data_IF_819572041498
#
_entry.id   IF_819572041498
#
_cell.length_a   1.000
_cell.length_b   1.000
_cell.length_c   1.000
_cell.angle_alpha   90.00
_cell.angle_beta   90.00
_cell.angle_gamma   90.00
#
_symmetry.space_group_name_H-M   'P 1'
#
loop_
_entity.id
_entity.type
_entity.pdbx_description
1 polymer ?
#
# COMPACT_ATOMS: atom_id res chain seq x y z
N UNK A 1 -25.24 -10.40 35.04
CA UNK A 1 -24.62 -9.49 34.12
C UNK A 1 -23.27 -9.31 34.40
N UNK A 2 -22.53 -9.86 34.17
CA UNK A 2 -20.73 -9.20 34.21
C UNK A 2 -20.60 -8.09 33.76
N UNK A 3 -19.97 -6.73 34.19
CA UNK A 3 -19.80 -5.87 33.49
C UNK A 3 -18.58 -5.94 33.21
N UNK A 4 -18.38 -6.27 31.83
CA UNK A 4 -16.98 -6.96 31.30
C UNK A 4 -16.49 -5.12 31.20
N UNK A 5 -15.62 -5.07 32.45
CA UNK A 5 -14.74 -3.30 32.55
C UNK A 5 -13.90 -3.64 30.89
N UNK A 6 -14.65 -1.89 30.85
CA UNK A 6 -13.60 -1.57 29.83
C UNK A 6 -11.96 -2.09 29.86
N UNK A 7 -11.26 -2.28 28.53
CA UNK A 7 -9.68 -2.61 28.66
C UNK A 7 -9.29 -1.14 29.11
N UNK A 8 -9.59 -0.14 28.80
CA UNK A 8 -9.44 1.32 29.10
C UNK A 8 -9.04 1.47 30.79
N UNK A 9 -10.36 1.05 31.44
CA UNK A 9 -10.45 0.62 32.54
C UNK A 9 -9.40 -0.50 33.61
N UNK A 10 -8.72 -0.79 32.98
CA UNK A 10 -7.36 -1.93 33.22
C UNK A 10 -6.44 -1.22 34.49
N UNK A 11 -6.50 -1.99 35.85
CA UNK A 11 -5.78 -1.72 37.13
C UNK A 11 -4.30 -1.04 36.88
N UNK A 12 -3.82 -1.92 35.16
CA UNK A 12 -2.63 -1.83 34.97
C UNK A 12 -2.29 -0.71 34.20
N UNK A 13 -3.31 0.42 33.85
CA UNK A 13 -2.98 1.84 33.38
C UNK A 13 -3.39 2.70 34.07
N UNK A 14 -2.49 3.47 34.68
CA UNK A 14 -2.53 4.77 35.18
C UNK A 14 -3.45 5.26 35.28
N UNK A 15 -3.98 6.13 36.39
CA UNK A 15 -5.65 7.03 36.22
C UNK A 15 -6.00 7.82 35.66
N UNK A 16 -4.86 9.11 35.25
CA UNK A 16 -4.31 9.59 34.41
C UNK A 16 -4.55 9.79 33.02
N UNK A 17 -4.16 8.41 32.54
CA UNK A 17 -3.76 7.87 31.32
C UNK A 17 -6.02 7.29 30.91
N UNK A 18 -6.68 6.49 32.38
CA UNK A 18 -7.87 6.48 31.86
C UNK A 18 -8.79 7.47 31.90
N UNK A 19 -8.42 8.54 32.31
CA UNK A 19 -9.45 9.93 32.63
C UNK A 19 -9.01 10.70 31.26
N UNK A 20 -7.95 10.48 30.76
CA UNK A 20 -7.58 11.30 29.49
C UNK A 20 -8.29 10.57 28.16
N UNK A 21 -8.09 9.48 28.64
CA UNK A 21 -9.07 8.29 27.32
C UNK A 21 -10.42 8.89 27.36
N UNK A 22 -10.87 9.26 28.52
CA UNK A 22 -12.32 9.66 28.78
C UNK A 22 -13.10 11.02 28.17
N UNK A 23 -11.66 11.91 28.07
CA UNK A 23 -12.24 12.91 27.76
C UNK A 23 -11.97 13.09 26.17
N UNK A 24 -11.36 12.17 25.85
CA UNK A 24 -11.19 12.00 24.69
C UNK A 24 -12.16 11.48 23.48
N UNK A 25 -13.28 10.43 24.60
CA UNK A 25 -14.89 9.84 24.36
C UNK A 25 -14.27 8.53 23.55
N UNK A 26 -12.68 7.65 24.31
CA UNK A 26 -12.41 6.68 24.14
C UNK A 26 -13.13 5.86 25.28
N UNK A 27 -14.63 5.42 24.79
CA UNK A 27 -15.53 4.78 25.73
C UNK A 27 -15.23 2.88 25.39
N UNK A 28 -15.18 2.61 24.11
CA UNK A 28 -14.76 1.38 23.24
C UNK A 28 -13.67 1.06 22.74
N UNK A 29 -13.18 -0.34 23.11
CA UNK A 29 -12.38 -0.64 22.51
C UNK A 29 -12.15 -1.43 21.14
N UNK A 30 -11.27 -0.86 19.81
CA UNK A 30 -11.42 -1.84 19.33
C UNK A 30 -10.62 -3.41 19.08
N UNK A 31 -10.65 -4.43 18.46
CA UNK A 31 -10.46 -5.46 18.43
C UNK A 31 -8.55 -5.28 18.67
N UNK A 32 -8.14 -4.75 17.62
CA UNK A 32 -6.62 -4.19 17.69
C UNK A 32 -6.44 -3.94 19.54
N UNK A 33 -7.36 -2.81 20.00
CA UNK A 33 -7.28 -2.70 21.16
C UNK A 33 -6.84 -3.05 22.39
N UNK A 34 -8.03 -4.54 22.09
CA UNK A 34 -8.45 -5.59 23.22
C UNK A 34 -7.16 -6.37 23.15
N UNK A 35 -6.80 -6.53 22.12
CA UNK A 35 -5.76 -7.83 21.85
C UNK A 35 -3.83 -7.19 22.11
N UNK A 36 -3.70 -6.04 21.72
CA UNK A 36 -2.16 -5.37 22.00
C UNK A 36 -2.39 -4.56 23.06
N UNK A 37 -2.84 -4.15 23.78
CA UNK A 37 -2.93 -3.68 25.11
C UNK A 37 -2.55 -4.32 25.86
N UNK A 38 -2.84 -5.52 26.66
CA UNK A 38 -2.57 -6.41 27.37
C UNK A 38 -1.22 -6.87 27.51
N UNK A 39 -1.04 -7.36 25.96
CA UNK A 39 0.21 -8.12 25.94
C UNK A 39 1.26 -6.77 26.20
N UNK A 40 1.30 -5.56 25.59
CA UNK A 40 2.42 -4.35 25.51
C UNK A 40 2.59 -4.51 27.12
N UNK A 41 1.36 -4.03 28.09
CA UNK A 41 1.40 -3.91 29.45
C UNK A 41 2.17 -5.27 30.33
N UNK A 42 1.69 -6.68 29.51
CA UNK A 42 2.81 -7.85 30.19
C UNK A 42 3.70 -7.64 29.79
N UNK A 43 4.37 -6.44 28.82
CA UNK A 43 5.45 -6.06 28.41
C UNK A 43 6.01 -7.36 26.92
N UNK A 44 5.39 -8.01 26.72
CA UNK A 44 5.52 -8.70 25.21
C UNK A 44 5.94 -7.97 23.99
N UNK A 45 7.19 -9.06 23.31
CA UNK A 45 7.10 -8.52 22.14
C UNK A 45 5.76 -9.19 21.05
N UNK A 46 4.93 -7.79 20.39
CA UNK A 46 3.70 -8.10 19.19
C UNK A 46 4.43 -7.93 17.84
N UNK A 47 3.83 -8.58 16.96
CA UNK A 47 3.71 -8.73 15.70
C UNK A 47 2.55 -8.67 15.57
N UNK A 48 1.89 -7.25 14.75
CA UNK A 48 0.52 -6.97 15.11
C UNK A 48 -0.19 -6.98 13.41
N UNK A 49 -0.77 -7.37 12.94
CA UNK A 49 -1.08 -7.67 11.60
C UNK A 49 -2.80 -7.22 11.41
N UNK A 50 -2.99 -5.76 11.10
CA UNK A 50 -4.48 -5.11 11.08
C UNK A 50 -4.79 -3.88 9.99
N UNK A 51 -5.38 -3.97 9.44
CA UNK A 51 -5.71 -3.13 8.13
C UNK A 51 -5.67 -1.31 8.90
N UNK A 52 -5.39 -0.58 8.05
CA UNK A 52 -5.43 0.32 8.51
C UNK A 52 -6.64 1.18 8.88
N UNK A 53 -7.00 1.96 9.70
CA UNK A 53 -7.72 2.45 10.68
C UNK A 53 -8.55 1.65 11.60
N UNK A 54 -7.69 0.29 11.65
CA UNK A 54 -8.35 -0.79 12.91
C UNK A 54 -7.94 -0.12 14.18
N UNK A 55 -7.40 1.46 14.81
CA UNK A 55 -7.11 1.49 15.69
C UNK A 55 -5.60 1.12 16.55
N UNK A 56 -5.22 0.79 15.64
CA UNK A 56 -3.52 0.42 15.89
C UNK A 56 -2.63 0.81 16.60
N UNK A 57 -2.72 2.73 16.75
CA UNK A 57 -2.27 4.31 17.04
C UNK A 57 -2.41 3.85 18.70
N UNK A 58 -3.64 3.93 18.79
CA UNK A 58 -3.63 3.93 20.36
C UNK A 58 -3.75 2.77 21.29
N UNK A 59 -3.44 1.35 20.43
CA UNK A 59 -3.34 0.12 21.10
C UNK A 59 -1.57 0.11 21.67
N UNK A 60 -0.66 1.15 20.79
CA UNK A 60 0.42 0.63 21.05
C UNK A 60 0.82 2.04 22.44
N UNK A 61 -0.01 3.06 21.49
CA UNK A 61 0.67 4.27 22.39
C UNK A 61 0.25 4.63 23.94
N UNK A 62 -1.22 3.93 24.24
CA UNK A 62 -1.94 4.04 25.56
C UNK A 62 -0.55 3.20 26.49
N UNK A 63 -0.26 1.96 26.19
CA UNK A 63 1.05 1.30 26.57
C UNK A 63 2.44 1.72 26.98
N UNK A 64 2.69 2.66 26.03
CA UNK A 64 3.94 3.42 26.02
C UNK A 64 4.27 4.34 27.08
N UNK A 65 3.11 5.40 27.12
CA UNK A 65 2.81 6.64 27.58
C UNK A 65 2.67 5.97 29.26
N UNK A 66 2.04 5.08 29.44
CA UNK A 66 2.11 3.85 30.70
C UNK A 66 3.12 3.36 31.33
N UNK A 67 3.97 3.24 30.23
CA UNK A 67 5.34 2.74 30.80
C UNK A 67 7.00 3.95 31.00
N UNK A 68 5.93 5.39 30.63
CA UNK A 68 7.31 6.22 30.78
C UNK A 68 7.50 6.68 32.22
N UNK A 69 8.26 6.42 32.64
CA UNK A 69 8.59 7.42 34.08
C UNK A 69 8.76 8.72 33.53
N UNK A 70 7.64 9.75 34.43
CA UNK A 70 8.17 11.33 34.38
C UNK A 70 9.30 11.70 34.92
N UNK A 71 9.74 11.13 35.65
CA UNK A 71 10.90 11.94 36.40
C UNK A 71 12.34 11.70 36.09
N UNK A 72 12.22 10.18 35.20
CA UNK A 72 13.51 9.77 34.37
C UNK A 72 13.98 10.88 33.25
N UNK A 73 15.07 11.87 33.11
CA UNK A 73 15.28 12.86 31.94
C UNK A 73 16.01 12.04 31.16
N UNK A 74 15.84 11.10 30.78
CA UNK A 74 16.30 9.93 29.48
C UNK A 74 15.00 9.68 28.17
N UNK A 75 15.33 9.36 26.98
CA UNK A 75 14.60 8.37 26.30
C UNK A 75 14.15 7.07 26.55
N UNK A 76 13.16 7.06 27.29
CA UNK A 76 12.31 5.24 27.38
C UNK A 76 11.90 5.12 26.31
N UNK A 77 10.99 5.50 24.97
CA UNK A 77 10.14 5.09 24.13
C UNK A 77 10.66 5.85 22.41
N UNK A 78 10.67 4.81 21.75
CA UNK A 78 10.56 5.10 20.76
C UNK A 78 9.23 4.76 19.94
N UNK A 79 9.33 5.51 18.53
CA UNK A 79 8.04 5.25 17.79
C UNK A 79 8.20 5.27 16.17
N UNK A 80 8.80 4.62 15.64
CA UNK A 80 9.00 4.81 13.85
C UNK A 80 7.65 5.08 13.05
N UNK A 81 8.05 5.82 12.13
CA UNK A 81 6.60 5.61 10.57
C UNK A 81 7.97 6.05 9.78
N UNK A 82 7.05 4.90 8.32
CA UNK A 82 8.29 4.87 7.12
C UNK A 82 7.90 7.13 6.95
N UNK A 83 7.31 7.40 6.87
CA UNK A 83 7.33 8.48 6.23
C UNK A 83 7.12 9.86 7.34
N UNK A 84 7.70 10.93 7.25
CA UNK A 84 7.61 11.55 7.86
C UNK A 84 6.13 12.57 8.10
N UNK A 85 5.37 12.63 7.33
CA UNK A 85 3.73 12.93 7.44
C UNK A 85 3.46 11.84 8.43
N UNK A 86 3.19 10.49 8.19
CA UNK A 86 3.20 9.57 9.36
C UNK A 86 3.51 9.75 10.69
N UNK A 87 4.96 9.78 10.77
CA UNK A 87 5.52 10.43 12.22
C UNK A 87 4.94 11.58 12.84
N UNK A 88 4.56 12.61 11.91
CA UNK A 88 3.95 13.41 12.22
C UNK A 88 2.87 13.89 12.99
N UNK A 89 2.02 12.94 12.07
CA UNK A 89 0.64 12.62 12.42
C UNK A 89 0.44 11.71 14.15
N UNK A 90 1.18 10.62 14.14
CA UNK A 90 1.50 10.13 15.25
C UNK A 90 2.28 10.99 16.57
N UNK A 91 2.83 11.81 16.40
CA UNK A 91 3.26 13.04 16.82
C UNK A 91 2.22 13.73 17.61
N UNK A 92 1.90 14.34 16.65
CA UNK A 92 0.01 14.88 17.49
C UNK A 92 -0.95 14.05 18.18
N UNK A 93 -0.98 12.85 17.71
CA UNK A 93 -1.74 12.00 18.01
C UNK A 93 -1.19 11.75 19.78
N UNK A 94 -0.02 11.39 19.96
CA UNK A 94 0.68 10.81 21.08
C UNK A 94 0.34 12.38 21.80
N UNK A 95 0.93 13.70 21.71
CA UNK A 95 0.13 14.81 22.43
C UNK A 95 -1.11 14.71 22.60
N UNK A 96 -1.92 14.42 21.82
CA UNK A 96 -3.45 14.87 22.52
C UNK A 96 -3.40 13.95 23.43
N UNK A 97 -3.01 12.86 23.54
CA UNK A 97 -3.20 12.06 24.59
C UNK A 97 -2.52 12.22 25.74
N UNK A 98 -1.37 12.68 25.32
CA UNK A 98 -0.46 13.34 26.78
C UNK A 98 -1.26 14.43 27.31
N UNK A 99 -2.02 15.14 26.92
CA UNK A 99 -1.85 16.53 27.09
C UNK A 99 -3.84 16.17 27.99
N UNK A 100 -4.60 15.35 27.48
CA UNK A 100 -5.64 14.92 27.75
C UNK A 100 -5.49 14.09 29.53
N UNK A 101 -4.32 13.53 29.43
CA UNK A 101 -4.27 12.46 30.43
C UNK A 101 -3.37 13.52 31.51
N UNK A 102 -3.01 14.95 31.33
CA UNK A 102 -1.98 15.85 32.17
C UNK A 102 -0.88 15.06 32.42
N UNK A 103 -0.32 14.59 31.37
CA UNK A 103 1.15 13.75 31.93
C UNK A 103 2.30 14.87 31.39
N UNK A 104 3.21 14.32 32.25
CA UNK A 104 4.44 15.67 32.32
C UNK A 104 5.65 14.93 31.22
N UNK A 105 5.51 14.57 29.83
CA UNK A 105 5.73 13.40 29.28
C UNK A 105 6.39 14.24 28.12
N UNK A 106 7.74 14.65 27.88
CA UNK A 106 8.62 15.28 26.87
C UNK A 106 8.59 14.23 25.69
N UNK A 107 7.56 14.98 24.66
CA UNK A 107 7.58 13.70 23.06
C UNK A 107 8.04 15.18 22.25
N UNK A 108 8.95 14.45 21.65
CA UNK A 108 9.87 14.83 20.39
C UNK A 108 9.58 14.18 19.42
N UNK A 109 9.62 15.40 17.86
CA UNK A 109 9.36 14.88 16.58
C UNK A 109 10.73 15.02 15.73
N UNK A 110 11.35 13.77 15.33
CA UNK A 110 12.40 13.33 15.02
C UNK A 110 12.12 13.33 13.52
N UNK A 111 11.49 14.38 12.19
CA UNK A 111 11.37 14.14 10.62
C UNK A 111 12.39 15.19 10.55
N UNK A 112 12.39 14.48 9.09
CA UNK A 112 13.51 15.45 7.68
C UNK A 112 12.88 16.64 7.97
N UNK A 113 13.55 17.64 7.70
CA UNK A 113 12.82 18.87 6.71
C UNK A 113 12.36 20.10 7.56
N UNK A 114 12.47 19.63 8.73
CA UNK A 114 12.78 20.59 10.16
C UNK A 114 13.90 21.12 10.52
N UNK A 115 14.85 22.16 10.92
CA UNK A 115 15.84 22.64 11.39
C UNK A 115 17.01 21.45 11.86
N UNK A 116 17.94 20.70 11.61
CA UNK A 116 18.21 19.97 12.13
C UNK A 116 18.94 20.60 13.39
N UNK A 117 19.63 21.40 13.59
CA UNK A 117 20.24 22.04 14.32
C UNK A 117 19.48 22.28 15.88
N UNK A 118 18.05 22.92 15.54
CA UNK A 118 17.32 22.98 16.55
C UNK A 118 16.79 21.51 17.33
N UNK A 119 16.24 20.54 16.28
CA UNK A 119 16.46 19.23 16.99
C UNK A 119 17.55 18.79 17.77
N UNK A 120 18.70 19.14 16.88
CA UNK A 120 19.82 18.77 18.22
C UNK A 120 20.22 19.72 19.06
N UNK A 121 19.94 20.96 19.12
CA UNK A 121 19.63 21.14 20.42
C UNK A 121 18.74 21.30 21.20
N UNK A 122 17.78 21.09 20.82
CA UNK A 122 16.60 19.94 21.90
C UNK A 122 16.91 19.27 22.70
N UNK A 123 17.52 18.14 21.72
CA UNK A 123 17.68 16.88 22.16
C UNK A 123 19.04 16.40 23.40
N UNK A 124 19.91 17.71 23.23
CA UNK A 124 21.32 17.62 23.76
C UNK A 124 20.45 18.60 25.62
N UNK A 125 19.37 19.75 25.29
CA UNK A 125 19.43 20.69 26.70
C UNK A 125 18.41 19.31 27.47
N UNK A 126 17.38 18.57 27.12
CA UNK A 126 16.73 17.73 27.83
C UNK A 126 16.44 16.75 26.86
N UNK A 127 17.05 15.76 27.14
CA UNK A 127 16.67 14.32 26.23
C UNK A 127 15.07 13.92 26.84
N UNK A 128 14.56 13.76 25.14
CA UNK A 128 12.87 13.57 24.95
C UNK A 128 12.79 12.36 25.79
N UNK A 129 11.59 11.56 26.38
CA UNK A 129 11.35 10.50 27.23
C UNK A 129 10.63 9.78 26.12
N UNK A 130 9.81 10.52 25.25
CA UNK A 130 9.47 10.03 23.76
C UNK A 130 9.73 10.26 22.64
N UNK A 131 10.03 9.71 21.61
CA UNK A 131 10.27 10.09 20.20
C UNK A 131 9.64 9.64 19.33
N UNK A 132 9.48 10.25 18.50
CA UNK A 132 8.69 10.07 17.08
C UNK A 132 9.51 10.27 15.67
N UNK A 133 9.80 9.22 14.96
CA UNK A 133 10.96 9.48 14.60
C UNK A 133 10.55 8.80 12.84
N UNK A 134 11.66 9.14 11.79
CA UNK A 134 11.49 8.46 10.72
C UNK A 134 12.40 7.60 10.85
N UNK A 135 12.57 6.60 10.11
CA UNK A 135 13.97 5.43 10.33
C UNK A 135 15.23 6.66 9.82
N UNK A 136 15.61 7.44 8.83
CA UNK A 136 16.65 8.08 8.42
C UNK A 136 16.74 9.03 9.39
N UNK A 137 16.11 9.39 9.94
CA UNK A 137 16.29 10.90 11.00
C UNK A 137 16.64 10.06 12.23
N UNK A 138 16.55 9.02 12.65
CA UNK A 138 16.98 8.21 14.27
C UNK A 138 17.76 7.84 13.96
N UNK A 139 18.00 7.38 13.10
CA UNK A 139 19.71 6.63 12.75
C UNK A 139 20.85 7.56 12.48
N UNK A 140 20.51 8.43 11.79
CA UNK A 140 21.35 10.24 11.96
C UNK A 140 21.54 10.54 13.54
N UNK A 141 20.53 10.16 14.33
CA UNK A 141 20.41 10.68 15.77
C UNK A 141 21.95 10.04 16.59
N UNK A 142 20.97 8.86 16.47
CA UNK A 142 21.04 7.48 17.01
C UNK A 142 22.70 7.27 17.17
N UNK A 143 23.27 7.63 15.27
CA UNK A 143 24.94 7.19 15.15
C UNK A 143 25.72 8.41 15.78
N UNK A 144 25.43 9.48 15.59
CA UNK A 144 26.53 10.69 16.51
C UNK A 144 25.91 10.78 17.76
N UNK A 145 25.41 9.95 18.25
CA UNK A 145 24.77 9.71 19.74
C UNK A 145 24.59 11.00 20.66
N UNK A 146 23.56 11.89 19.79
CA UNK A 146 22.31 12.78 19.99
C UNK A 146 21.12 12.37 20.66
N UNK A 147 21.22 10.94 20.81
CA UNK A 147 19.91 9.56 21.11
C UNK A 147 20.82 8.86 22.24
N UNK A 148 20.75 8.57 23.20
CA UNK A 148 21.25 7.16 24.31
C UNK A 148 20.11 6.24 23.64
N UNK A 149 19.89 5.19 23.45
CA UNK A 149 19.16 3.71 23.14
C UNK A 149 19.17 2.90 24.02
N UNK A 150 20.63 2.88 25.20
CA UNK A 150 20.31 2.10 26.26
C UNK A 150 19.30 2.11 26.97
N UNK A 151 18.38 3.45 27.48
CA UNK A 151 17.53 3.41 28.25
C UNK A 151 15.98 2.96 27.80
N UNK A 152 15.73 2.77 26.63
CA UNK A 152 14.59 2.55 25.63
C UNK A 152 13.69 1.39 26.10
N UNK A 153 12.92 1.07 26.35
CA UNK A 153 11.46 0.51 27.18
C UNK A 153 11.23 -0.28 26.60
N UNK A 154 10.86 0.58 25.65
CA UNK A 154 9.80 0.20 24.20
C UNK A 154 10.31 1.10 22.71
N UNK A 155 10.15 0.37 21.52
CA UNK A 155 10.42 0.26 20.53
C UNK A 155 9.27 -0.30 19.33
N UNK A 156 8.82 0.83 18.96
CA UNK A 156 7.36 0.45 18.02
C UNK A 156 7.79 0.61 16.61
N UNK A 157 7.87 0.13 15.83
CA UNK A 157 7.73 0.02 14.52
C UNK A 157 6.19 0.46 13.38
N UNK A 158 5.57 1.14 13.17
CA UNK A 158 4.35 1.63 12.56
C UNK A 158 4.59 1.51 11.58
N UNK A 159 3.47 1.06 10.85
CA UNK A 159 3.51 0.94 8.89
C UNK A 159 5.03 -0.32 8.79
N UNK A 160 5.09 -1.37 9.21
CA UNK A 160 6.46 -1.97 8.73
C UNK A 160 7.10 -2.51 7.67
N UNK A 161 5.87 -2.85 7.11
CA UNK A 161 5.70 -3.43 5.51
C UNK A 161 6.40 -2.10 4.52
N UNK A 162 6.16 -0.85 5.03
CA UNK A 162 6.22 0.16 4.43
C UNK A 162 7.79 0.74 4.71
N UNK A 163 8.18 0.13 6.22
CA UNK A 163 9.40 0.61 6.10
C UNK A 163 10.12 -0.28 5.58
N UNK A 164 10.14 -1.62 5.35
CA UNK A 164 10.52 -2.30 4.39
C UNK A 164 10.58 -1.92 2.99
N UNK A 165 9.63 -1.71 2.20
CA UNK A 165 9.72 -1.18 1.21
C UNK A 165 10.30 0.26 0.67
N UNK A 166 10.45 1.10 1.49
CA UNK A 166 11.16 2.18 1.22
C UNK A 166 12.62 2.05 1.61
N UNK A 167 13.02 0.66 1.84
CA UNK A 167 14.87 0.51 1.84
C UNK A 167 15.86 0.46 3.72
N UNK A 168 14.52 0.35 4.36
CA UNK A 168 15.08 1.57 5.93
C UNK A 168 15.25 0.41 6.78
N UNK A 169 15.34 -1.46 6.09
CA UNK A 169 15.87 -2.34 6.99
C UNK A 169 16.79 -2.25 7.58
N UNK A 170 17.59 -1.25 6.27
CA UNK A 170 19.68 -1.50 7.49
C UNK A 170 19.67 -0.58 8.33
N UNK A 171 18.87 0.67 8.35
CA UNK A 171 19.09 1.53 9.43
C UNK A 171 18.24 1.07 10.49
N UNK A 172 17.17 0.30 10.39
CA UNK A 172 16.58 -0.11 11.63
C UNK A 172 17.27 -0.99 12.04
N UNK A 173 17.99 -2.29 11.38
CA UNK A 173 19.01 -3.34 12.10
C UNK A 173 20.04 -2.29 12.71
N UNK A 174 20.72 -1.46 12.48
CA UNK A 174 21.85 -0.88 13.48
C UNK A 174 21.13 0.10 14.33
N UNK A 175 19.73 0.52 14.13
CA UNK A 175 19.15 0.58 15.39
C UNK A 175 18.74 -0.18 16.38
N UNK A 176 18.31 -1.14 15.91
CA UNK A 176 17.65 -2.28 16.75
C UNK A 176 18.95 -3.36 17.62
N UNK A 177 19.63 -2.98 17.20
CA UNK A 177 21.18 -4.13 17.20
C UNK A 177 21.64 -3.03 18.58
N UNK A 178 20.88 -1.95 19.10
CA UNK A 178 21.77 -1.20 20.28
C UNK A 178 20.70 -1.22 20.81
N UNK A 179 19.37 -1.10 21.08
CA UNK A 179 18.16 -1.68 22.41
C UNK A 179 18.71 -2.69 23.04
N UNK A 180 18.53 -2.29 24.65
CA UNK A 180 18.61 -3.51 25.58
C UNK A 180 17.47 -4.86 25.18
N UNK A 181 18.56 -5.39 25.10
CA UNK A 181 17.72 -6.66 25.13
C UNK A 181 16.16 -7.12 25.54
N UNK A 182 16.24 -6.51 26.89
CA UNK A 182 14.58 -6.31 27.45
C UNK A 182 13.64 -5.24 27.36
N UNK A 183 14.07 -4.28 26.03
CA UNK A 183 13.08 -3.57 25.54
C UNK A 183 12.44 -4.39 24.95
N UNK A 184 10.91 -3.77 24.87
CA UNK A 184 9.36 -4.12 24.48
C UNK A 184 9.21 -4.02 23.09
N UNK A 185 9.34 -4.81 22.37
CA UNK A 185 9.40 -4.36 20.73
C UNK A 185 7.75 -4.91 19.91
N UNK A 186 7.42 -3.70 19.55
CA UNK A 186 6.36 -3.88 18.84
C UNK A 186 6.21 -3.44 16.86
N UNK A 187 6.22 -4.49 15.97
CA UNK A 187 5.92 -4.02 14.62
C UNK A 187 4.27 -4.06 14.60
N UNK A 188 3.73 -3.20 13.93
CA UNK A 188 2.74 -2.69 13.22
C UNK A 188 2.29 -2.65 11.32
N UNK A 189 1.62 -3.45 11.13
CA UNK A 189 1.52 -3.32 9.89
C UNK A 189 0.01 -4.18 9.12
N UNK A 190 -0.02 -3.84 8.15
CA UNK A 190 -0.82 -3.87 6.94
C UNK A 190 -1.01 -5.60 6.28
N UNK A 191 0.36 -5.54 6.20
CA UNK A 191 0.99 -7.09 5.67
C UNK A 191 2.05 -7.56 6.05
N UNK A 192 2.52 -8.66 6.62
CA UNK A 192 3.88 -9.24 7.05
C UNK A 192 4.37 -9.85 6.30
N UNK A 193 5.37 -9.82 5.22
CA UNK A 193 6.39 -10.31 4.02
C UNK A 193 6.93 -10.97 4.58
N UNK A 194 7.56 -12.52 4.12
CA UNK A 194 8.65 -13.07 4.70
C UNK A 194 10.02 -12.22 5.08
N UNK A 195 10.04 -11.56 4.48
CA UNK A 195 11.27 -10.46 4.27
C UNK A 195 11.10 -10.05 5.94
N UNK A 196 10.19 -9.45 6.13
CA UNK A 196 9.87 -8.17 7.18
C UNK A 196 9.92 -9.17 8.54
N UNK A 197 9.37 -10.35 8.43
CA UNK A 197 9.19 -11.46 9.43
C UNK A 197 10.74 -12.25 9.68
N UNK A 198 11.23 -12.56 8.70
CA UNK A 198 12.87 -12.69 9.20
C UNK A 198 13.41 -11.52 10.18
N UNK A 199 13.42 -10.62 9.44
CA UNK A 199 13.76 -9.23 10.25
C UNK A 199 13.39 -9.26 11.77
N UNK A 200 12.25 -9.07 11.88
CA UNK A 200 11.69 -9.29 13.46
C UNK A 200 12.44 -10.36 13.87
N UNK A 201 11.79 -11.69 13.85
CA UNK A 201 12.35 -12.66 14.23
C UNK A 201 14.09 -12.73 14.88
N UNK A 202 14.88 -12.03 14.54
CA UNK A 202 16.46 -11.43 14.36
C UNK A 202 16.51 -10.36 16.08
N UNK A 203 15.43 -10.04 16.12
CA UNK A 203 15.19 -9.01 17.29
C UNK A 203 14.17 -9.27 18.48
N UNK A 204 12.94 -10.47 17.87
CA UNK A 204 11.74 -10.54 18.61
C UNK A 204 12.26 -12.06 19.38
N UNK A 205 12.45 -12.20 20.55
CA UNK A 205 12.34 -13.30 20.88
C UNK A 205 10.67 -13.86 21.34
N UNK A 206 10.17 -14.88 20.66
CA UNK A 206 9.19 -15.53 21.30
C UNK A 206 7.66 -13.87 21.04
N UNK A 207 7.63 -13.46 19.92
CA UNK A 207 7.01 -12.23 19.59
C UNK A 207 5.13 -12.93 19.74
N UNK A 208 4.55 -12.19 20.15
CA UNK A 208 3.15 -12.60 19.91
C UNK A 208 2.78 -12.02 19.13
N UNK A 209 1.88 -13.14 17.94
CA UNK A 209 1.53 -12.50 16.46
C UNK A 209 -0.18 -12.21 16.76
N UNK A 210 -0.02 -11.67 16.85
CA UNK A 210 -1.44 -10.94 16.95
C UNK A 210 -2.55 -10.41 15.31
N UNK A 211 -2.84 -11.26 15.00
CA UNK A 211 -3.43 -11.41 13.38
C UNK A 211 -5.45 -10.98 13.75
N UNK A 212 -5.22 -9.59 13.69
CA UNK A 212 -6.84 -9.26 13.59
C UNK A 212 -8.04 -9.60 12.17
N UNK A 213 -8.31 -10.60 12.34
CA UNK A 213 -8.86 -11.10 10.87
C UNK A 213 -9.88 -9.78 11.03
N UNK A 214 -9.89 -9.29 9.97
CA UNK A 214 -10.81 -8.44 9.12
C UNK A 214 -11.07 -9.30 7.54
N UNK A 215 -12.46 -9.51 7.82
CA UNK A 215 -12.82 -11.03 7.08
C UNK A 215 -12.66 -10.07 5.63
N UNK A 216 -12.73 -9.10 5.45
CA UNK A 216 -11.82 -8.26 3.94
C UNK A 216 -10.92 -7.41 4.15
N UNK A 217 -10.12 -7.58 3.39
CA UNK A 217 -8.71 -6.79 3.20
C UNK A 217 -8.59 -5.40 2.83
N UNK A 218 -9.77 -5.46 2.37
CA UNK A 218 -10.48 -3.85 1.93
C UNK A 218 -11.61 -3.63 3.03
N UNK A 219 -11.82 -2.78 3.28
CA UNK A 219 -13.13 -2.36 4.25
C UNK A 219 -14.70 -2.43 3.42
N UNK A 220 -15.64 -3.55 4.31
CA UNK A 220 -16.60 -3.59 3.14
C UNK A 220 -17.62 -2.16 2.93
N UNK A 221 -17.28 -0.96 3.60
CA UNK A 221 -17.50 0.22 2.44
C UNK A 221 -16.83 0.43 1.16
N UNK A 222 -16.34 0.04 0.80
CA UNK A 222 -15.58 0.10 -0.32
C UNK A 222 -15.39 -0.47 -1.43
N UNK A 223 -16.61 -0.05 -2.48
CA UNK A 223 -16.69 -0.97 -3.67
C UNK A 223 -15.47 -0.57 -4.62
N UNK A 224 -14.94 -1.65 -5.29
CA UNK A 224 -13.38 -2.07 -5.75
C UNK A 224 -14.06 -2.92 -7.04
N UNK A 225 -14.19 -1.46 -7.84
CA UNK A 225 -14.17 -1.92 -9.27
C UNK A 225 -13.16 -2.37 -10.09
N UNK A 226 -13.45 -3.03 -11.36
CA UNK A 226 -12.01 -3.54 -12.49
C UNK A 226 -12.51 -3.25 -13.57
N UNK A 227 -11.84 -2.60 -14.31
CA UNK A 227 -12.05 -2.24 -15.77
C UNK A 227 -10.91 -2.26 -16.86
N UNK A 228 -11.40 -3.27 -17.79
CA UNK A 228 -10.51 -3.39 -18.71
C UNK A 228 -10.75 -2.47 -19.59
N UNK A 229 -9.85 -1.82 -20.25
CA UNK A 229 -9.24 -1.30 -20.95
C UNK A 229 -9.34 -1.58 -22.54
N UNK A 230 -9.25 -2.94 -22.67
CA UNK A 230 -9.06 -3.49 -24.20
C UNK A 230 -7.82 -2.49 -24.77
N UNK A 231 -8.78 -2.13 -26.24
CA UNK A 231 -7.64 -1.33 -26.97
C UNK A 231 -8.53 0.46 -26.73
N UNK A 232 -8.96 0.33 -26.29
CA UNK A 232 -9.53 1.86 -25.39
C UNK A 232 -8.14 2.56 -25.38
N UNK A 233 -7.65 4.36 -25.31
CA UNK A 233 -7.61 4.67 -24.77
C UNK A 233 -7.27 5.26 -22.91
N UNK A 234 -6.59 4.64 -22.45
CA UNK A 234 -6.93 4.51 -21.15
C UNK A 234 -7.08 6.09 -20.36
N UNK A 235 -6.69 7.04 -20.84
CA UNK A 235 -6.38 8.42 -20.69
C UNK A 235 -8.23 8.93 -20.55
N UNK A 236 -8.57 8.89 -21.68
CA UNK A 236 -9.77 9.15 -22.00
C UNK A 236 -10.61 8.29 -21.22
N UNK A 237 -10.18 7.07 -20.68
CA UNK A 237 -11.14 6.48 -20.18
C UNK A 237 -11.41 7.20 -18.04
N UNK A 238 -9.28 7.57 -17.51
CA UNK A 238 -9.37 8.05 -16.62
C UNK A 238 -10.50 9.16 -16.79
N UNK A 239 -10.52 10.40 -17.62
CA UNK A 239 -11.10 11.57 -17.85
C UNK A 239 -12.43 11.28 -17.43
N UNK A 240 -12.89 10.78 -18.56
CA UNK A 240 -14.53 10.19 -18.50
C UNK A 240 -14.62 9.40 -16.81
N UNK A 241 -14.17 9.12 -15.90
CA UNK A 241 -14.31 8.14 -14.70
C UNK A 241 -14.12 9.15 -13.79
N UNK A 242 -13.46 10.67 -13.94
CA UNK A 242 -13.44 11.46 -12.87
C UNK A 242 -14.63 12.50 -13.07
N UNK A 243 -14.94 12.80 -14.18
CA UNK A 243 -16.07 13.69 -14.45
C UNK A 243 -17.79 12.74 -14.47
N UNK A 244 -17.68 11.78 -14.42
CA UNK A 244 -19.04 10.93 -14.70
C UNK A 244 -19.48 11.12 -13.08
N UNK A 245 -18.98 11.11 -11.97
CA UNK A 245 -19.72 11.00 -10.45
C UNK A 245 -19.11 12.14 -9.79
N UNK A 246 -18.61 13.37 -10.40
CA UNK A 246 -18.04 14.76 -9.68
C UNK A 246 -17.65 14.30 -7.99
N UNK A 247 -16.38 13.51 -8.18
CA UNK A 247 -15.90 13.05 -7.16
C UNK A 247 -15.84 13.96 -5.95
N UNK A 248 -15.65 14.18 -4.40
CA UNK A 248 -15.77 15.59 -3.80
C UNK A 248 -14.45 15.55 -3.89
N UNK A 249 -13.26 14.44 -3.58
CA UNK A 249 -12.08 14.44 -3.89
C UNK A 249 -11.66 13.01 -4.56
N UNK A 250 -10.79 13.02 -5.60
CA UNK A 250 -10.09 11.67 -6.42
C UNK A 250 -8.82 11.56 -6.26
N UNK A 251 -8.29 10.98 -5.84
CA UNK A 251 -6.80 10.25 -6.29
C UNK A 251 -6.35 9.33 -7.03
N UNK A 252 -5.95 9.34 -7.73
CA UNK A 252 -5.44 8.24 -9.12
C UNK A 252 -4.02 8.12 -9.06
N UNK A 253 -3.71 6.91 -8.82
CA UNK A 253 -2.05 6.33 -8.39
C UNK A 253 -1.45 6.09 -9.53
N UNK A 254 -0.44 6.59 -10.35
CA UNK A 254 0.40 5.91 -11.26
C UNK A 254 1.54 5.69 -10.43
N UNK A 255 2.46 4.50 -11.32
CA UNK A 255 3.84 3.91 -10.48
C UNK A 255 4.61 5.16 -10.75
N UNK A 256 5.17 5.78 -12.14
CA UNK A 256 6.15 6.72 -12.50
C UNK A 256 5.96 8.31 -11.82
N UNK A 257 7.35 8.85 -11.91
CA UNK A 257 6.68 10.59 -11.88
C UNK A 257 6.59 10.91 -13.15
N UNK A 258 6.98 9.89 -14.11
CA UNK A 258 6.64 10.87 -15.84
C UNK A 258 5.56 10.15 -15.90
N UNK A 259 4.85 9.19 -15.93
CA UNK A 259 3.12 8.90 -15.94
C UNK A 259 2.29 10.09 -14.50
N UNK A 260 2.94 10.07 -13.80
CA UNK A 260 2.24 11.25 -13.07
C UNK A 260 2.06 12.91 -13.68
N UNK A 261 3.15 13.29 -13.81
CA UNK A 261 3.27 14.74 -15.19
C UNK A 261 2.52 14.34 -16.43
N UNK A 262 2.87 13.20 -17.14
CA UNK A 262 2.07 13.33 -18.29
C UNK A 262 0.25 12.89 -17.55
N UNK A 263 -0.25 12.41 -16.91
CA UNK A 263 -1.50 12.20 -16.97
C UNK A 263 -2.28 13.92 -16.53
N UNK A 264 -1.11 14.38 -15.48
CA UNK A 264 -1.57 15.89 -14.85
C UNK A 264 -1.63 16.81 -16.53
N UNK A 265 -0.61 17.10 -17.11
CA UNK A 265 -0.98 17.98 -17.88
C UNK A 265 -1.94 17.32 -19.26
N UNK A 266 -2.35 16.27 -19.52
CA UNK A 266 -3.62 15.59 -20.14
C UNK A 266 -4.78 16.12 -19.66
N UNK A 267 -4.91 15.93 -17.90
CA UNK A 267 -6.61 16.34 -17.37
C UNK A 267 -6.27 17.78 -17.36
N UNK A 268 -5.58 18.61 -17.58
CA UNK A 268 -5.06 19.82 -17.24
C UNK A 268 -5.73 20.59 -18.64
N UNK A 269 -5.08 19.89 -19.76
CA UNK A 269 -5.73 19.95 -21.23
C UNK A 269 -6.70 19.97 -21.39
N UNK A 270 -7.70 18.72 -20.75
CA UNK A 270 -9.07 18.78 -20.63
C UNK A 270 -9.73 19.51 -19.48
N UNK A 271 -9.21 20.43 -19.46
CA UNK A 271 -9.99 21.70 -18.42
C UNK A 271 -10.10 21.33 -16.62
N UNK A 272 -9.50 20.15 -16.15
CA UNK A 272 -9.81 19.57 -14.95
C UNK A 272 -8.58 20.55 -14.00
N UNK A 273 -8.87 20.85 -13.02
CA UNK A 273 -8.21 21.61 -12.13
C UNK A 273 -7.24 20.49 -11.50
N UNK A 274 -6.27 19.99 -11.58
CA UNK A 274 -5.72 19.28 -10.99
C UNK A 274 -4.18 19.28 -10.02
N UNK A 275 -3.77 18.18 -9.01
CA UNK A 275 -2.69 18.31 -8.34
C UNK A 275 -2.04 17.37 -8.81
N UNK A 276 -0.65 17.51 -8.84
CA UNK A 276 0.34 16.11 -8.90
C UNK A 276 1.43 16.20 -7.34
N UNK A 277 1.36 14.92 -7.49
CA UNK A 277 2.20 15.09 -6.12
C UNK A 277 3.00 13.41 -6.45
N UNK A 278 4.68 13.64 -6.60
CA UNK A 278 5.00 12.73 -6.35
C UNK A 278 6.82 12.87 -6.80
N UNK A 279 7.97 12.17 -6.25
CA UNK A 279 9.30 12.25 -5.81
C UNK A 279 10.03 13.44 -6.09
N UNK A 280 9.87 14.04 -6.82
CA UNK A 280 10.43 15.15 -7.85
C UNK A 280 9.96 16.35 -7.50
N UNK A 281 8.76 16.44 -6.62
CA UNK A 281 8.53 18.42 -6.27
C UNK A 281 9.11 18.18 -4.61
N UNK A 282 9.63 19.48 -4.44
CA UNK A 282 10.08 19.96 -2.80
C UNK A 282 8.59 19.86 -1.77
N UNK A 283 10.01 19.19 -0.65
CA UNK A 283 8.70 19.60 0.67
C UNK A 283 7.80 20.63 0.92
N UNK A 284 8.61 21.70 0.39
CA UNK A 284 7.32 22.79 1.14
C UNK A 284 6.04 22.77 -0.45
N UNK A 285 6.38 22.60 -1.33
CA UNK A 285 5.52 22.50 -2.67
C UNK A 285 4.35 21.65 -2.26
N UNK A 286 5.25 20.27 -1.66
CA UNK A 286 3.91 18.75 -1.73
C UNK A 286 3.40 19.27 -0.15
N UNK A 287 4.12 19.63 1.06
CA UNK A 287 3.12 20.50 2.39
C UNK A 287 2.10 21.69 1.68
N UNK A 288 2.62 22.60 0.65
CA UNK A 288 1.95 23.77 0.20
C UNK A 288 0.42 22.74 -0.54
N UNK A 289 0.76 22.07 -1.43
CA UNK A 289 -0.25 20.67 -1.89
C UNK A 289 -1.33 20.36 -1.32
N UNK A 290 -0.77 19.81 -0.04
CA UNK A 290 -1.54 18.88 0.48
C UNK A 290 -2.63 19.65 1.51
N UNK A 291 -1.77 21.05 1.94
CA UNK A 291 -3.00 22.48 2.32
C UNK A 291 -4.06 22.15 1.38
N UNK A 292 -3.87 22.86 0.27
CA UNK A 292 -4.52 23.38 -0.83
C UNK A 292 -5.36 22.36 -1.06
N UNK A 293 -5.23 20.93 -1.16
CA UNK A 293 -5.95 19.89 -1.23
C UNK A 293 -7.46 19.78 -0.07
N UNK A 294 -6.68 19.87 1.07
CA UNK A 294 -7.38 19.81 2.12
C UNK A 294 -8.59 21.04 2.36
N UNK A 295 -8.30 22.52 1.97
CA UNK A 295 -9.09 23.20 1.78
C UNK A 295 -10.19 23.24 0.58
N UNK A 296 -9.95 22.19 -0.08
CA UNK A 296 -10.95 21.82 -1.16
C UNK A 296 -10.62 22.29 -2.41
N UNK A 297 -9.26 22.82 -2.72
CA UNK A 297 -8.63 24.14 -3.63
C UNK A 297 -8.64 22.85 -5.06
N UNK A 298 -8.44 21.98 -5.30
CA UNK A 298 -8.01 20.84 -5.55
C UNK A 298 -9.14 19.66 -5.87
N UNK A 299 -9.82 19.23 -6.71
CA UNK A 299 -10.76 18.11 -6.42
C UNK A 299 -10.39 16.72 -6.72
N UNK A 300 -9.16 16.81 -7.77
CA UNK A 300 -8.34 16.12 -8.23
C UNK A 300 -7.03 15.29 -8.09
N UNK A 301 -6.19 14.85 -7.80
CA UNK A 301 -5.23 14.50 -7.42
C UNK A 301 -4.62 13.20 -8.28
N UNK A 302 -3.22 13.80 -8.86
CA UNK A 302 -2.53 12.18 -9.39
C UNK A 302 -1.02 12.07 -8.64
N UNK A 303 -1.17 10.81 -8.07
CA UNK A 303 0.26 10.95 -7.28
C UNK A 303 0.56 9.50 -7.69
N UNK A 304 2.15 9.46 -7.25
CA UNK A 304 2.86 8.34 -7.23
C UNK A 304 2.68 7.52 -5.61
N UNK A 305 2.91 6.48 -5.58
CA UNK A 305 2.88 5.78 -4.45
C UNK A 305 3.61 5.70 -3.86
N UNK A 306 5.26 6.36 -3.45
CA UNK A 306 6.40 6.86 -3.05
C UNK A 306 5.19 8.00 -2.25
N UNK A 307 5.35 9.14 -3.19
CA UNK A 307 4.83 10.43 -3.08
C UNK A 307 3.53 10.26 -1.94
N UNK A 308 2.46 9.48 -2.05
CA UNK A 308 1.50 9.34 -1.94
C UNK A 308 1.40 9.00 -0.38
N UNK A 309 2.01 7.81 -0.36
CA UNK A 309 2.42 7.40 1.39
C UNK A 309 2.38 8.62 2.47
N UNK A 310 1.41 8.61 3.68
CA UNK A 310 0.88 9.26 4.89
C UNK A 310 0.31 10.22 4.32
N UNK A 311 -0.05 10.73 2.90
CA UNK A 311 -1.00 11.89 2.62
C UNK A 311 -2.37 11.23 3.39
N UNK A 312 -2.61 12.14 4.45
CA UNK A 312 -3.97 11.94 4.77
C UNK A 312 -4.66 13.02 4.67
N UNK A 313 -5.46 13.00 3.35
CA UNK A 313 -6.00 13.76 3.18
C UNK A 313 -7.68 12.98 3.48
N UNK A 314 -8.66 13.94 4.08
CA UNK A 314 -10.32 13.74 4.19
C UNK A 314 -10.93 13.96 3.15
N UNK A 315 -11.62 13.00 3.16
CA UNK A 315 -12.85 13.43 1.89
C UNK A 315 -12.48 12.52 0.74
N UNK A 316 -11.85 12.07 0.93
CA UNK A 316 -11.11 10.78 -0.44
C UNK A 316 -12.00 10.00 -1.09
N UNK A 317 -13.02 10.29 -1.56
CA UNK A 317 -14.12 9.21 -1.78
C UNK A 317 -14.02 8.35 -3.35
N UNK A 318 -12.71 8.63 -4.14
CA UNK A 318 -12.70 7.86 -5.32
C UNK A 318 -11.12 7.67 -5.48
N UNK A 319 -10.93 6.56 -5.69
CA UNK A 319 -9.38 6.10 -5.71
C UNK A 319 -9.32 5.39 -6.94
N UNK A 320 -8.48 5.79 -8.36
CA UNK A 320 -8.53 5.07 -9.50
C UNK A 320 -7.04 4.86 -9.95
N UNK A 321 -6.60 3.21 -9.68
CA UNK A 321 -5.30 3.02 -9.57
C UNK A 321 -5.26 2.86 -11.51
N UNK A 322 -4.77 3.86 -12.13
CA UNK A 322 -4.43 4.09 -13.28
C UNK A 322 -3.58 2.66 -13.73
N UNK A 323 -2.80 2.17 -12.90
CA UNK A 323 -1.56 1.55 -13.08
C UNK A 323 -1.49 0.76 -12.22
N UNK A 324 -1.32 -0.90 -12.24
CA UNK A 324 -1.09 -2.05 -10.99
C UNK A 324 0.28 -2.06 -10.76
N UNK A 325 0.62 -1.06 -9.45
CA UNK A 325 1.90 -1.27 -8.75
C UNK A 325 2.68 -2.37 -8.70
N UNK A 326 4.11 -2.57 -8.99
CA UNK A 326 5.21 -4.07 -9.45
C UNK A 326 5.02 -4.81 -7.90
N UNK A 327 4.67 -3.94 -6.54
CA UNK A 327 4.40 -4.88 -5.15
C UNK A 327 2.77 -4.34 -5.36
N UNK A 328 2.09 -5.34 -5.60
CA UNK A 328 0.71 -5.66 -5.45
C UNK A 328 0.20 -5.49 -4.08
N UNK A 329 0.88 -5.18 -2.92
CA UNK A 329 0.30 -4.98 -1.66
C UNK A 329 0.34 -3.70 -1.37
N UNK A 330 0.74 -2.59 -2.36
CA UNK A 330 0.63 -1.40 -2.23
C UNK A 330 -1.23 -0.97 -3.46
N UNK A 331 -1.92 -1.98 -3.76
CA UNK A 331 -3.25 -1.98 -3.86
C UNK A 331 -4.02 -1.65 -2.72
N UNK A 332 -3.60 -2.46 -2.07
CA UNK A 332 -4.53 -2.43 -0.53
C UNK A 332 -4.55 -0.63 0.26
N UNK A 333 -3.30 -0.41 0.17
CA UNK A 333 -2.65 1.18 0.89
C UNK A 333 -3.27 1.83 0.22
N UNK A 334 -3.31 1.68 -1.38
CA UNK A 334 -4.30 2.87 -2.28
C UNK A 334 -5.45 2.75 -2.48
N UNK A 335 -5.77 1.77 -2.18
CA UNK A 335 -7.61 1.87 -1.86
C UNK A 335 -8.01 1.88 -0.73
N UNK A 336 -7.22 1.80 0.48
CA UNK A 336 -7.38 2.21 1.77
C UNK A 336 -7.41 3.86 1.75
N UNK A 337 -7.10 4.58 1.43
CA UNK A 337 -7.46 5.96 1.35
C UNK A 337 -8.54 6.46 0.76
N UNK A 338 -9.48 5.85 0.40
CA UNK A 338 -10.85 5.81 0.22
C UNK A 338 -11.84 4.99 1.73
N UNK A 339 -13.05 5.29 2.13
CA UNK A 339 -13.61 4.56 2.66
C UNK A 339 -13.02 4.83 4.13
N UNK A 340 -12.51 5.55 4.71
CA UNK A 340 -12.23 6.24 6.07
C UNK A 340 -13.34 6.56 6.66
N UNK A 341 -12.97 5.98 8.39
CA UNK A 341 -14.01 6.28 9.57
C UNK A 341 -15.17 6.01 9.33
N UNK A 342 -15.42 4.68 8.50
CA UNK A 342 -16.88 4.02 7.98
C UNK A 342 -17.80 5.21 7.37
N UNK A 343 -17.17 6.12 6.35
CA UNK A 343 -17.90 6.42 4.82
C UNK A 343 -17.60 5.40 3.87
N UNK A 344 -18.71 5.88 2.97
CA UNK A 344 -18.38 4.78 1.76
C UNK A 344 -17.31 5.17 0.75
N UNK A 345 -16.74 4.85 0.12
CA UNK A 345 -15.82 4.82 -0.81
C UNK A 345 -16.01 3.94 -1.92
N UNK A 346 -14.77 4.78 -2.76
CA UNK A 346 -15.22 3.92 -4.53
C UNK A 346 -13.53 3.56 -5.02
N UNK A 347 -13.25 2.97 -5.41
CA UNK A 347 -12.08 2.50 -5.86
C UNK A 347 -12.09 1.84 -7.41
N UNK A 348 -11.57 2.03 -8.11
CA UNK A 348 -11.89 1.31 -9.70
C UNK A 348 -10.23 1.08 -9.78
N UNK A 349 -9.84 -0.17 -10.14
CA UNK A 349 -8.56 -0.55 -11.00
C UNK A 349 -8.49 -0.80 -12.72
N UNK A 350 -7.92 0.66 -13.37
CA UNK A 350 -7.76 0.17 -14.53
C UNK A 350 -6.84 -1.03 -15.18
N UNK A 351 -7.06 -1.80 -16.12
CA UNK A 351 -6.20 -3.14 -16.37
C UNK A 351 -6.10 -2.82 -17.90
N UNK A 352 -5.07 -3.86 -18.57
CA UNK A 352 -5.11 -4.14 -20.07
C UNK A 352 -5.01 -5.57 -19.71
N UNK A 353 -5.33 -6.14 -20.69
CA UNK A 353 -5.51 -7.50 -20.87
C UNK A 353 -4.23 -8.67 -20.42
N UNK A 354 -3.21 -7.97 -20.47
CA UNK A 354 -1.80 -8.57 -20.30
C UNK A 354 -1.36 -8.73 -18.68
N UNK A 355 -2.45 -7.68 -18.05
CA UNK A 355 -2.19 -7.22 -16.58
C UNK A 355 -2.96 -8.01 -15.88
N UNK A 356 -3.87 -9.18 -15.88
CA UNK A 356 -4.75 -10.10 -15.73
C UNK A 356 -4.35 -11.28 -14.56
N UNK A 357 -3.54 -11.46 -15.04
CA UNK A 357 -2.61 -12.25 -13.95
C UNK A 357 -2.19 -11.56 -12.38
N UNK A 358 -2.23 -10.61 -12.40
CA UNK A 358 -1.97 -9.32 -11.45
C UNK A 358 -2.85 -9.50 -11.12
N UNK A 359 -4.09 -9.57 -11.67
CA UNK A 359 -5.54 -9.26 -10.25
C UNK A 359 -5.94 -10.76 -10.13
N UNK A 360 -5.19 -11.62 -10.56
CA UNK A 360 -5.83 -13.38 -10.09
C UNK A 360 -4.67 -13.17 -9.09
N UNK A 361 -3.46 -12.63 -8.90
CA UNK A 361 -2.31 -12.67 -8.03
C UNK A 361 -3.03 -11.63 -6.30
N UNK A 362 -4.13 -10.84 -6.70
CA UNK A 362 -4.67 -9.78 -5.93
C UNK A 362 -5.94 -10.30 -4.93
N UNK A 363 -6.53 -11.02 -6.17
CA UNK A 363 -7.61 -11.81 -5.62
C UNK A 363 -7.00 -13.01 -4.87
N UNK A 364 -5.85 -14.38 -4.91
CA UNK A 364 -5.30 -14.97 -3.91
C UNK A 364 -5.06 -14.33 -2.40
N UNK A 365 -4.69 -12.64 -2.37
CA UNK A 365 -4.05 -11.97 -1.54
C UNK A 365 -6.08 -11.72 -0.76
N UNK A 366 -6.69 -11.79 -1.21
CA UNK A 366 -8.09 -11.77 -0.97
C UNK A 366 -8.75 -10.23 -0.77
N UNK A 367 -8.55 -9.35 -2.33
CA UNK A 367 -8.80 -8.55 -2.66
C UNK A 367 -9.97 -8.88 -3.93
N UNK A 368 -11.26 -8.53 -3.36
CA UNK A 368 -12.30 -8.96 -4.56
C UNK A 368 -12.21 -7.89 -5.21
N UNK A 369 -13.02 -7.63 -6.61
CA UNK A 369 -13.24 -6.90 -7.55
C UNK A 369 -14.37 -7.25 -8.05
N UNK A 370 -15.32 -5.96 -8.37
CA UNK A 370 -16.83 -5.88 -9.25
C UNK A 370 -16.39 -5.90 -10.74
N UNK A 371 -16.34 -6.65 -11.83
CA UNK A 371 -16.27 -6.16 -13.05
C UNK A 371 -16.71 -4.81 -13.36
N UNK A 372 -16.42 -4.11 -14.47
CA UNK A 372 -17.07 -3.16 -14.99
C UNK A 372 -16.51 -2.83 -15.81
N UNK A 373 -17.80 -1.98 -17.44
CA UNK A 373 -17.59 -1.53 -17.86
C UNK A 373 -17.42 -0.23 -18.62
N UNK A 374 -17.24 0.86 -18.85
CA UNK A 374 -17.67 1.91 -18.77
C UNK A 374 -18.05 2.53 -20.53
N UNK A 375 -19.79 2.37 -20.21
CA UNK A 375 -20.74 2.67 -21.40
C UNK A 375 -21.41 4.14 -21.38
N UNK A 376 -21.10 4.47 -22.10
CA UNK A 376 -22.56 5.63 -22.40
C UNK A 376 -21.97 6.58 -21.20
N UNK A 377 -21.01 6.95 -20.72
CA UNK A 377 -20.93 7.66 -19.23
C UNK A 377 -21.42 6.91 -17.90
N UNK A 378 -21.40 5.51 -17.96
CA UNK A 378 -22.24 5.05 -16.75
C UNK A 378 -21.49 3.56 -16.54
N UNK A 379 -21.08 3.07 -15.24
CA UNK A 379 -20.41 1.65 -14.88
C UNK A 379 -21.30 1.04 -15.18
N UNK A 380 -21.46 -0.20 -16.05
CA UNK A 380 -22.46 -1.27 -15.85
C UNK A 380 -21.47 -2.18 -15.67
N UNK A 381 -22.68 -3.23 -14.89
CA UNK A 381 -21.54 -4.65 -15.05
C UNK A 381 -21.66 -5.32 -16.19
N UNK A 382 -20.33 -6.01 -16.18
CA UNK A 382 -19.63 -7.27 -16.71
C UNK A 382 -20.17 -8.80 -16.24
N UNK A 383 -21.05 -9.11 -16.73
CA UNK A 383 -21.41 -10.96 -15.87
C UNK A 383 -20.54 -11.88 -16.42
N UNK A 384 -19.78 -11.09 -17.25
CA UNK A 384 -18.48 -12.11 -17.74
C UNK A 384 -17.48 -11.64 -18.21
N UNK A 385 -16.18 -12.04 -17.18
CA UNK A 385 -15.16 -11.52 -18.20
C UNK A 385 -14.72 -12.05 -19.49
N UNK A 386 -15.29 -12.01 -20.28
CA UNK A 386 -14.88 -12.95 -21.85
C UNK A 386 -13.72 -12.99 -22.01
N UNK A 387 -12.56 -13.99 -21.16
CA UNK A 387 -11.67 -14.31 -21.64
C UNK A 387 -12.25 -14.66 -22.99
N UNK A 388 -11.74 -13.99 -23.70
CA UNK A 388 -11.25 -14.59 -25.25
C UNK A 388 -10.99 -16.28 -24.88
N UNK A 389 -11.38 -17.34 -24.42
CA UNK A 389 -11.74 -18.50 -24.13
C UNK A 389 -11.05 -19.07 -25.47
N UNK A 390 -11.33 -18.75 -26.81
CA UNK A 390 -10.38 -18.98 -28.31
C UNK A 390 -9.47 -18.86 -28.47
N UNK A 391 -8.59 -17.85 -27.84
CA UNK A 391 -7.11 -17.62 -27.81
C UNK A 391 -6.42 -18.22 -26.83
N UNK A 392 -6.37 -19.70 -26.77
CA UNK A 392 -5.96 -20.50 -26.20
C UNK A 392 -4.39 -19.73 -26.34
N UNK A 393 -3.69 -19.14 -25.87
CA UNK A 393 -2.16 -18.94 -25.69
C UNK A 393 -1.90 -20.68 -26.03
N UNK A 394 -1.92 -20.53 -27.05
CA UNK A 394 -1.14 -22.03 -27.75
C UNK A 394 0.12 -21.62 -26.92
N UNK A 395 0.49 -21.98 -25.55
CA UNK A 395 2.47 -22.21 -25.16
C UNK A 395 3.21 -23.09 -26.13
N UNK A 396 3.20 -22.45 -27.35
CA UNK A 396 3.97 -23.03 -28.64
C UNK A 396 5.27 -23.22 -27.89
N UNK A 397 5.15 -24.48 -27.48
CA UNK A 397 6.54 -25.26 -26.86
C UNK A 397 7.25 -25.50 -27.93
N UNK A 398 8.27 -24.42 -28.25
CA UNK A 398 9.84 -24.89 -29.31
C UNK A 398 9.22 -25.79 -29.39
N UNK A 399 9.39 -26.51 -31.07
CA UNK A 399 9.61 -27.63 -31.25
C UNK A 399 10.66 -28.22 -31.22
N UNK A 400 11.29 -29.90 -31.14
CA UNK A 400 12.23 -30.35 -30.66
C UNK A 400 13.33 -29.26 -31.64
N UNK A 401 12.91 -29.69 -32.74
CA UNK A 401 13.72 -28.64 -33.67
C UNK A 401 14.73 -27.36 -33.25
N UNK A 402 13.33 -26.73 -33.18
CA UNK A 402 14.03 -24.91 -32.59
C UNK A 402 14.73 -25.24 -31.24
N UNK A 403 14.35 -26.41 -30.13
CA UNK A 403 15.44 -26.32 -28.84
C UNK A 403 16.44 -26.71 -29.17
N UNK A 404 16.44 -27.67 -29.82
CA UNK A 404 17.84 -27.96 -30.49
C UNK A 404 19.06 -26.82 -31.05
N UNK A 405 18.14 -26.31 -32.08
CA UNK A 405 19.01 -24.84 -32.50
C UNK A 405 19.21 -24.07 -31.57
N UNK A 406 18.54 -23.46 -30.16
CA UNK A 406 18.95 -22.41 -29.26
C UNK A 406 19.78 -23.24 -28.57
N UNK A 407 19.38 -24.70 -28.30
CA UNK A 407 20.99 -24.98 -27.38
C UNK A 407 22.11 -25.18 -28.33
N UNK A 408 21.95 -25.62 -29.38
CA UNK A 408 23.49 -25.49 -30.33
C UNK A 408 24.02 -24.11 -30.71
N UNK A 409 23.52 -23.24 -30.56
CA UNK A 409 23.50 -20.72 -30.59
C UNK A 409 23.97 -21.09 -29.24
N UNK A 410 23.44 -21.41 -28.35
CA UNK A 410 24.16 -21.24 -26.92
C UNK A 410 25.41 -21.79 -26.12
N UNK A 411 25.64 -22.77 -26.77
CA UNK A 411 27.13 -23.39 -26.97
C UNK A 411 28.12 -22.40 -27.97
N UNK A 412 27.96 -21.87 -28.67
CA UNK A 412 29.18 -21.07 -29.10
C UNK A 412 28.88 -19.59 -29.09
N UNK A 413 29.07 -18.75 -28.54
CA UNK A 413 28.65 -17.76 -28.00
C UNK A 413 29.32 -16.59 -29.01
N UNK A 414 28.84 -16.08 -29.98
CA UNK A 414 29.42 -14.91 -31.15
C UNK A 414 28.30 -13.56 -30.46
N UNK A 415 29.28 -12.52 -30.52
CA UNK A 415 28.66 -11.41 -30.27
C UNK A 415 27.13 -11.35 -31.34
N UNK A 416 26.10 -10.60 -30.71
CA UNK A 416 24.32 -10.38 -31.70
C UNK A 416 23.89 -12.02 -31.21
N UNK A 417 24.25 -13.11 -30.69
CA UNK A 417 23.66 -14.12 -30.81
C UNK A 417 22.08 -14.57 -30.02
N UNK A 418 21.79 -13.43 -28.92
CA UNK A 418 21.06 -13.05 -28.58
C UNK A 418 19.78 -12.94 -29.83
N UNK A 419 20.04 -11.94 -30.31
CA UNK A 419 19.41 -11.02 -31.54
C UNK A 419 19.14 -12.10 -32.39
N UNK A 420 20.08 -13.03 -33.32
CA UNK A 420 19.23 -14.37 -34.09
C UNK A 420 18.84 -15.17 -33.75
N UNK A 421 18.85 -15.42 -32.04
CA UNK A 421 17.76 -16.57 -31.82
C UNK A 421 16.53 -15.80 -31.50
N UNK A 422 16.26 -14.38 -31.10
CA UNK A 422 15.03 -13.39 -31.20
C UNK A 422 14.47 -13.78 -32.54
N UNK A 423 15.46 -13.97 -33.81
CA UNK A 423 14.70 -13.36 -35.00
C UNK A 423 14.19 -14.96 -35.72
N UNK A 424 15.20 -15.80 -35.17
CA UNK A 424 14.92 -17.50 -35.59
C UNK A 424 13.55 -17.88 -35.09
N UNK A 425 13.53 -17.42 -34.09
CA UNK A 425 11.84 -18.02 -33.23
C UNK A 425 11.02 -17.21 -33.92
N UNK A 426 11.28 -15.74 -33.81
CA UNK A 426 9.79 -14.34 -34.18
C UNK A 426 9.36 -15.15 -36.20
N UNK A 427 10.62 -15.82 -36.90
CA UNK A 427 10.40 -16.27 -37.95
C UNK A 427 9.81 -17.23 -38.25
N UNK A 428 10.00 -18.97 -37.43
CA UNK A 428 9.55 -19.88 -37.40
C UNK A 428 7.83 -19.59 -36.51
N UNK A 429 7.55 -18.45 -35.42
CA UNK A 429 6.19 -18.57 -35.25
C UNK A 429 5.49 -17.63 -36.22
N UNK A 430 5.74 -16.91 -37.25
CA UNK A 430 5.37 -16.07 -38.44
C UNK A 430 4.86 -17.12 -39.00
N UNK A 431 5.86 -18.03 -39.60
CA UNK A 431 5.76 -19.47 -40.88
C UNK A 431 4.60 -20.10 -40.32
N UNK A 432 4.57 -20.87 -38.57
CA UNK A 432 3.50 -21.55 -38.16
C UNK A 432 2.31 -20.83 -38.21
N UNK A 433 2.30 -19.36 -38.05
CA UNK A 433 0.86 -18.89 -38.16
C UNK A 433 0.08 -18.56 -39.64
N UNK A 434 0.62 -18.42 -40.46
CA UNK A 434 0.23 -18.39 -42.16
C UNK A 434 -0.05 -20.19 -42.30
N UNK A 435 0.83 -20.92 -42.01
CA UNK A 435 0.13 -22.31 -42.33
C UNK A 435 -0.89 -22.63 -41.54
N UNK A 436 -1.55 -21.94 -40.44
CA UNK A 436 -2.32 -22.33 -39.82
C UNK A 436 -3.83 -21.79 -39.96
N UNK A 437 -3.65 -20.43 -40.38
CA UNK A 437 -4.50 -19.67 -41.12
C UNK A 437 -5.14 -20.57 -42.69
N UNK A 438 -3.92 -20.76 -43.38
CA UNK A 438 -4.37 -21.85 -44.45
C UNK A 438 -5.06 -22.93 -44.76
N UNK A 439 -5.02 -23.47 -43.15
CA UNK A 439 -5.27 -24.66 -43.07
C UNK A 439 -6.60 -24.01 -42.84
N UNK A 440 -7.36 -23.41 -42.02
CA UNK A 440 -8.33 -22.60 -41.45
C UNK A 440 -9.32 -21.93 -42.91
N UNK A 441 -8.77 -21.56 -43.93
CA UNK A 441 -9.29 -21.53 -44.83
C UNK A 441 -9.97 -22.52 -45.28
N UNK A 442 -8.71 -23.59 -45.63
CA UNK A 442 -9.10 -24.98 -46.53
C UNK A 442 -10.55 -25.86 -45.76
N UNK A 443 -10.11 -25.53 -44.66
CA UNK A 443 -11.38 -25.80 -43.57
C UNK A 443 -12.69 -25.29 -43.71
N UNK A 444 -12.88 -23.93 -43.56
CA UNK A 444 -13.94 -23.26 -44.05
C UNK A 444 -14.65 -23.72 -45.39
N UNK A 445 -13.45 -23.43 -46.15
CA UNK A 445 -14.10 -23.87 -47.51
C UNK A 445 -14.83 -25.31 -47.81
N UNK A 446 -14.40 -26.03 -47.12
CA UNK A 446 -14.96 -27.67 -47.13
C UNK A 446 -16.51 -28.29 -46.30
N UNK A 447 -16.23 -27.14 -45.25
CA UNK A 447 -17.46 -26.92 -44.87
C UNK A 447 -18.62 -26.57 -45.46
N UNK A 448 -18.28 -25.18 -46.35
CA UNK A 448 -19.47 -24.12 -47.13
C UNK A 448 -19.67 -25.35 -48.42
N UNK A 449 -18.47 -25.93 -48.87
CA UNK A 449 -18.75 -26.88 -49.96
C UNK A 449 -19.88 -28.27 -49.61
N UNK A 450 -19.53 -28.80 -48.07
CA UNK A 450 -20.89 -29.74 -47.24
C UNK A 450 -22.17 -29.08 -47.28
N UNK A 451 -22.14 -28.06 -46.82
CA UNK A 451 -23.61 -27.11 -46.61
C UNK A 451 -24.11 -27.06 -47.47
N UNK A 452 -23.41 -26.35 -49.12
CA UNK A 452 -24.37 -26.44 -50.69
C UNK A 452 -24.62 -27.80 -50.91
N UNK A 453 -23.86 -28.70 -50.82
CA UNK A 453 -24.17 -30.06 -51.12
C UNK A 453 -25.82 -30.61 -50.44
N UNK A 454 -25.73 -30.41 -49.09
CA UNK A 454 -26.82 -30.99 -48.24
C UNK A 454 -27.43 -30.04 -48.77
N UNK A 455 -27.50 -28.91 -49.29
CA UNK A 455 -28.48 -27.99 -49.43
C UNK A 455 -29.65 -28.59 -51.08
N UNK A 456 -28.35 -28.69 -51.49
CA UNK A 456 -28.89 -29.38 -53.07
C UNK A 456 -29.20 -30.19 -52.48
N UNK A 457 -29.11 -31.90 -52.25
CA UNK A 457 -29.86 -32.96 -52.03
C UNK A 457 -31.12 -32.78 -51.03
N UNK A 458 -31.60 -31.87 -50.39
CA UNK A 458 -33.10 -31.45 -49.51
C UNK A 458 -33.76 -30.92 -50.44
N UNK A 459 -33.26 -30.37 -51.87
CA UNK A 459 -34.36 -29.85 -52.79
C UNK A 459 -34.70 -30.16 -53.96
N UNK A 460 -33.52 -32.01 -53.96
CA UNK A 460 -33.95 -32.62 -55.25
C UNK A 460 -34.68 -34.32 -54.56
N UNK A 461 -35.36 -33.56 -53.07
CA UNK A 461 -36.45 -34.68 -52.57
C UNK A 461 -37.88 -34.39 -52.39
#
# INVERSE_FOLDING_TARGET
>A
MAQTSSIFQNEKIRSELQAGLEKINFKKPTKVQSSVIPALLNKKNVVVQAATGSGKTHAYLIPILNMIDENAPVTQAIVTAPSRELANQLYKVARQLRDASGLNISIEYLGGGNDRNRQIEKAESRAPQLIIATPGRLHDFASKKFINLENVKAFIIDEADMTLDMGFLSQMDEIMSKLDKKAVLGAFSATIPVKLENFLRKYMSKPEFIVIDNPAIIAPTIQNDLIDVGSRDKKSILYKLLTMGQPYLALVFANTKKTVDELTDYLEEQGLKVAKIHGGITERERKRIIRQVREGQYQYVVASDLAARGIDVPGVNLVVNYEIPKDLEFVIHRIGRTGRNGLEGHAITLIYDDEMSQIEDLEKLGIHFDFKDLRNGELVERTHYHRRDNRQTRNHKLDNRMIGMVKKTKKKVKPGYKKKIKQAIQKDRQQKRKLEERHQIRKAKRKRKREREQARSNFDN
#
